data_IF_584071621493
#
_entry.id   IF_584071621493
#
_cell.length_a   1.000
_cell.length_b   1.000
_cell.length_c   1.000
_cell.angle_alpha   90.00
_cell.angle_beta   90.00
_cell.angle_gamma   90.00
#
_symmetry.space_group_name_H-M   'P 1'
#
loop_
_entity.id
_entity.type
_entity.pdbx_description
1 polymer ?
#
# COMPACT_ATOMS: atom_id res chain seq x y z
N UNK A 1 -8.25 10.84 -46.43
CA UNK A 1 -8.32 11.11 -45.19
C UNK A 1 -6.71 10.15 -44.53
N UNK A 2 -6.28 10.46 -43.40
CA UNK A 2 -4.73 9.78 -43.10
C UNK A 2 -5.90 8.82 -42.24
N UNK A 3 -5.68 7.23 -42.21
CA UNK A 3 -6.31 6.11 -41.06
C UNK A 3 -4.95 6.52 -40.10
N UNK A 4 -5.19 7.13 -38.61
CA UNK A 4 -4.78 7.22 -37.54
C UNK A 4 -4.94 5.73 -36.36
N UNK A 5 -3.77 4.93 -36.33
CA UNK A 5 -3.77 4.05 -35.55
C UNK A 5 -3.10 4.12 -34.30
N UNK A 6 -4.02 3.87 -33.03
CA UNK A 6 -3.57 3.99 -31.59
C UNK A 6 -3.07 2.88 -31.27
N UNK A 7 -1.73 2.06 -31.47
CA UNK A 7 -1.64 0.91 -30.53
C UNK A 7 -1.90 0.94 -29.16
N UNK A 8 -2.45 1.32 -28.36
CA UNK A 8 -2.44 1.24 -26.85
C UNK A 8 -4.11 0.83 -27.21
N UNK A 9 -4.80 0.83 -28.15
CA UNK A 9 -6.42 0.23 -28.35
C UNK A 9 -5.82 -1.46 -28.00
N UNK A 10 -7.55 -2.19 -27.56
CA UNK A 10 -6.93 -3.65 -27.72
C UNK A 10 -7.34 -4.03 -29.63
N UNK A 11 -5.62 -5.31 -30.01
CA UNK A 11 -6.61 -5.91 -31.22
C UNK A 11 -7.98 -5.72 -31.81
N UNK A 12 -8.56 -6.46 -30.75
CA UNK A 12 -10.36 -6.57 -30.88
C UNK A 12 -10.63 -5.33 -31.86
N UNK A 13 -10.80 -3.96 -30.73
CA UNK A 13 -10.96 -2.86 -31.17
C UNK A 13 -10.16 -1.92 -32.29
N UNK A 14 -9.13 -2.57 -32.48
CA UNK A 14 -8.31 -2.06 -34.25
C UNK A 14 -8.77 -2.88 -34.93
N UNK A 15 -8.71 -4.17 -34.91
CA UNK A 15 -9.36 -5.00 -36.27
C UNK A 15 -10.89 -4.74 -36.40
N UNK A 16 -12.05 -4.88 -35.65
CA UNK A 16 -12.91 -4.11 -36.14
C UNK A 16 -13.23 -2.92 -36.54
N UNK A 17 -12.60 -1.79 -36.36
CA UNK A 17 -12.43 -0.54 -36.94
C UNK A 17 -11.80 -0.64 -38.27
N UNK A 18 -10.83 -1.24 -38.56
CA UNK A 18 -9.78 -1.25 -39.68
C UNK A 18 -9.44 -2.98 -39.89
N UNK A 19 -10.77 -3.58 -40.57
CA UNK A 19 -10.64 -5.11 -40.96
C UNK A 19 -9.17 -4.99 -41.55
N UNK A 20 -8.55 -4.72 -42.72
CA UNK A 20 -7.34 -4.61 -43.01
C UNK A 20 -6.39 -5.63 -42.18
N UNK A 21 -5.86 -4.21 -41.24
CA UNK A 21 -5.08 -4.40 -39.73
C UNK A 21 -5.31 -6.18 -39.87
N UNK A 22 -6.11 -6.63 -39.49
CA UNK A 22 -6.42 -8.65 -39.35
C UNK A 22 -5.65 -9.65 -40.14
N UNK A 23 -5.95 -8.72 -41.41
CA UNK A 23 -4.98 -9.66 -42.41
C UNK A 23 -4.03 -9.49 -42.84
N UNK A 24 -3.23 -7.71 -42.80
CA UNK A 24 -1.27 -7.70 -42.54
C UNK A 24 -1.13 -8.37 -40.89
N UNK A 25 -1.92 -7.85 -39.56
CA UNK A 25 -1.08 -8.78 -38.54
C UNK A 25 -1.09 -10.51 -39.06
N UNK A 26 -2.04 -10.58 -39.48
CA UNK A 26 -2.15 -12.66 -39.54
C UNK A 26 -1.14 -13.11 -40.30
N UNK A 27 -0.27 -11.90 -41.08
CA UNK A 27 1.09 -12.68 -42.50
C UNK A 27 1.76 -12.43 -41.49
N UNK A 28 2.29 -11.56 -40.43
CA UNK A 28 2.94 -11.43 -39.77
C UNK A 28 3.10 -11.26 -38.53
N UNK A 29 3.35 -12.57 -38.28
CA UNK A 29 3.44 -13.29 -37.54
C UNK A 29 2.21 -13.76 -36.15
N UNK A 30 0.92 -12.90 -36.68
CA UNK A 30 -0.38 -13.36 -35.75
C UNK A 30 -1.14 -14.10 -36.56
N UNK A 31 -1.03 -15.02 -37.09
CA UNK A 31 -2.06 -15.99 -38.02
C UNK A 31 -3.55 -16.47 -37.03
N UNK A 32 -3.27 -16.78 -35.82
CA UNK A 32 -4.00 -17.11 -35.22
C UNK A 32 -5.14 -16.24 -34.88
N UNK A 33 -5.20 -14.94 -35.33
CA UNK A 33 -6.29 -13.81 -35.08
C UNK A 33 -7.53 -14.15 -36.24
N UNK A 34 -6.98 -14.76 -37.03
CA UNK A 34 -8.13 -15.68 -37.86
C UNK A 34 -8.89 -16.73 -37.89
N UNK A 35 -8.39 -17.56 -36.73
CA UNK A 35 -9.20 -18.18 -35.99
C UNK A 35 -10.63 -17.95 -35.59
N UNK A 36 -11.71 -18.79 -35.58
CA UNK A 36 -12.86 -18.45 -35.11
C UNK A 36 -13.20 -18.35 -33.24
N UNK A 37 -13.41 -17.12 -33.07
CA UNK A 37 -13.65 -16.81 -31.65
C UNK A 37 -12.62 -16.26 -30.94
N UNK A 38 -11.03 -16.49 -31.43
CA UNK A 38 -9.55 -15.80 -30.76
C UNK A 38 -9.85 -14.61 -30.76
N UNK A 39 -9.86 -13.69 -31.70
CA UNK A 39 -10.09 -12.37 -31.93
C UNK A 39 -11.13 -11.72 -30.50
N UNK A 40 -12.30 -12.37 -30.18
CA UNK A 40 -13.00 -11.65 -29.46
C UNK A 40 -12.98 -11.88 -27.84
N UNK A 41 -12.07 -13.17 -28.04
CA UNK A 41 -11.69 -13.42 -26.83
C UNK A 41 -10.32 -13.07 -26.09
N UNK A 42 -8.94 -12.98 -26.55
CA UNK A 42 -7.99 -12.76 -26.45
C UNK A 42 -7.54 -11.55 -26.85
N UNK A 43 -8.46 -11.12 -28.27
CA UNK A 43 -7.92 -9.43 -28.50
C UNK A 43 -8.45 -8.76 -27.75
N UNK A 44 -9.59 -8.77 -26.87
CA UNK A 44 -9.57 -7.42 -26.49
C UNK A 44 -8.65 -6.81 -25.22
N UNK A 45 -7.91 -8.09 -24.66
CA UNK A 45 -7.19 -7.78 -23.69
C UNK A 45 -5.88 -7.78 -24.34
N UNK A 46 -5.50 -8.05 -25.27
CA UNK A 46 -4.33 -8.31 -25.72
C UNK A 46 -4.20 -6.48 -26.70
N UNK A 47 -3.05 -5.98 -26.70
CA UNK A 47 -2.91 -5.12 -27.30
C UNK A 47 -1.86 -5.18 -28.62
N UNK A 48 -1.67 -4.38 -29.37
CA UNK A 48 -0.89 -4.91 -30.58
C UNK A 48 1.04 -4.95 -30.16
N UNK A 49 1.46 -4.34 -29.04
CA UNK A 49 2.77 -4.21 -28.56
C UNK A 49 2.86 -5.28 -27.39
N UNK A 50 1.73 -5.43 -26.98
CA UNK A 50 2.00 -6.38 -25.93
C UNK A 50 1.67 -7.66 -26.44
N UNK A 51 1.05 -7.79 -27.67
CA UNK A 51 1.20 -9.33 -28.34
C UNK A 51 2.28 -9.23 -29.18
N UNK A 52 2.82 -8.27 -29.71
CA UNK A 52 4.58 -8.43 -30.25
C UNK A 52 5.43 -8.74 -28.86
N UNK A 53 5.75 -8.43 -28.02
CA UNK A 53 6.12 -8.81 -27.52
C UNK A 53 6.11 -10.55 -26.70
N UNK A 54 5.17 -10.81 -26.41
CA UNK A 54 4.85 -11.92 -26.43
C UNK A 54 4.85 -13.61 -27.53
N UNK A 55 4.85 -12.78 -28.32
CA UNK A 55 5.30 -13.50 -29.86
C UNK A 55 6.76 -13.57 -30.23
N UNK A 56 7.65 -12.45 -29.93
CA UNK A 56 8.96 -12.33 -30.06
C UNK A 56 8.68 -11.69 -31.71
N UNK A 57 7.56 -10.60 -32.32
CA UNK A 57 7.34 -10.30 -33.39
C UNK A 57 7.88 -8.57 -33.10
N UNK A 58 8.91 -8.23 -34.02
CA UNK A 58 9.74 -7.26 -34.00
C UNK A 58 7.78 -5.78 -34.13
N UNK A 59 8.07 -5.03 -33.32
CA UNK A 59 6.84 -4.13 -33.30
C UNK A 59 7.36 -2.86 -34.36
N UNK A 60 8.94 -2.72 -34.74
CA UNK A 60 9.15 -1.46 -35.91
C UNK A 60 8.92 -2.00 -37.12
N UNK A 61 9.00 -3.40 -37.49
CA UNK A 61 8.88 -3.93 -38.51
C UNK A 61 7.19 -4.11 -39.13
N UNK A 62 6.57 -4.31 -37.89
CA UNK A 62 5.09 -4.30 -37.88
C UNK A 62 4.31 -3.00 -38.08
N UNK A 63 5.24 -2.02 -37.23
CA UNK A 63 4.59 -0.42 -37.63
C UNK A 63 5.12 -0.24 -38.92
N UNK A 64 6.02 -0.68 -39.16
CA UNK A 64 6.44 0.10 -41.02
C UNK A 64 5.68 -0.82 -42.32
N UNK A 65 4.88 -1.74 -41.80
CA UNK A 65 3.98 -2.64 -42.82
C UNK A 65 2.91 -1.72 -42.61
N UNK A 66 2.64 -1.01 -41.29
CA UNK A 66 0.97 -0.25 -41.66
C UNK A 66 1.73 1.11 -41.75
N UNK A 67 2.38 1.70 -41.78
CA UNK A 67 2.86 2.75 -42.58
C UNK A 67 2.72 2.72 -43.72
N UNK A 68 3.24 1.80 -44.84
CA UNK A 68 3.65 1.25 -46.14
C UNK A 68 2.18 1.00 -46.23
N UNK A 69 1.05 0.45 -45.72
CA UNK A 69 -0.72 0.79 -45.93
C UNK A 69 -1.25 1.67 -45.74
N UNK A 70 -0.58 3.16 -45.75
CA UNK A 70 -1.69 4.46 -45.06
C UNK A 70 -1.90 4.47 -44.19
N UNK A 71 -1.16 3.57 -42.94
CA UNK A 71 -1.61 4.16 -41.65
C UNK A 71 -0.81 5.43 -40.75
N UNK A 72 -1.18 6.04 -40.09
CA UNK A 72 -0.57 6.91 -39.59
C UNK A 72 -0.32 6.72 -37.94
N UNK A 73 1.03 6.14 -37.08
CA UNK A 73 0.68 5.72 -36.02
C UNK A 73 1.16 6.91 -34.92
N UNK A 74 -0.18 6.77 -33.55
CA UNK A 74 -0.21 7.91 -32.70
C UNK A 74 0.84 7.83 -31.89
N UNK A 75 1.33 8.98 -31.81
CA UNK A 75 2.40 9.03 -30.78
C UNK A 75 3.86 8.23 -31.51
N UNK A 76 4.30 8.23 -32.65
CA UNK A 76 5.01 7.62 -33.40
C UNK A 76 5.66 8.45 -34.57
N UNK A 77 6.37 9.88 -34.33
CA UNK A 77 6.90 10.65 -35.24
C UNK A 77 8.29 10.31 -35.36
N UNK A 78 8.89 9.76 -36.32
CA UNK A 78 9.86 9.04 -37.27
C UNK A 78 11.07 9.81 -36.87
N UNK A 79 11.93 9.72 -36.24
CA UNK A 79 13.61 10.69 -36.23
C UNK A 79 14.04 10.53 -37.53
N UNK A 80 13.96 11.42 -38.08
CA UNK A 80 15.60 11.60 -39.50
C UNK A 80 16.90 11.67 -38.94
N UNK A 81 17.01 10.40 -39.19
CA UNK A 81 19.18 10.45 -39.58
C UNK A 81 19.79 10.67 -38.34
N UNK A 82 20.41 10.00 -37.59
CA UNK A 82 22.03 9.85 -37.56
C UNK A 82 22.10 10.60 -36.48
N UNK A 83 22.61 10.28 -35.64
CA UNK A 83 24.27 10.10 -34.47
C UNK A 83 24.43 9.95 -33.46
N UNK A 84 24.89 8.97 -33.09
CA UNK A 84 25.26 8.85 -31.57
C UNK A 84 27.13 8.51 -31.77
N UNK A 85 28.04 8.98 -30.38
CA UNK A 85 27.62 8.56 -29.62
C UNK A 85 27.94 9.80 -27.92
N UNK A 86 27.03 9.45 -26.78
CA UNK A 86 28.21 9.25 -25.63
C UNK A 86 27.62 9.95 -24.39
N UNK A 87 27.52 8.69 -23.51
CA UNK A 87 27.29 9.03 -21.86
C UNK A 87 26.83 10.06 -21.72
N UNK A 88 25.44 10.27 -20.80
CA UNK A 88 24.91 11.36 -19.93
C UNK A 88 23.72 10.58 -19.25
N UNK A 89 24.20 10.30 -17.84
CA UNK A 89 22.87 10.19 -16.44
C UNK A 89 21.88 10.58 -16.72
N UNK A 90 20.63 9.52 -16.11
CA UNK A 90 19.44 9.66 -16.41
C UNK A 90 19.42 11.58 -15.60
N UNK A 91 18.71 11.83 -16.52
CA UNK A 91 18.28 13.55 -15.96
C UNK A 91 16.83 13.68 -15.99
N UNK A 92 16.15 13.66 -14.96
CA UNK A 92 15.33 14.95 -14.22
C UNK A 92 13.65 14.41 -14.81
N UNK A 93 13.22 13.79 -13.91
CA UNK A 93 11.99 14.09 -13.74
C UNK A 93 11.17 15.73 -13.39
N UNK A 94 11.76 16.42 -14.37
CA UNK A 94 10.45 17.46 -13.94
C UNK A 94 9.70 17.79 -15.24
N UNK A 95 8.24 18.15 -14.29
CA UNK A 95 6.97 18.34 -15.33
C UNK A 95 6.16 16.78 -15.61
N UNK A 96 6.21 15.99 -14.62
CA UNK A 96 4.62 15.25 -14.64
C UNK A 96 3.96 16.20 -13.57
N UNK A 97 2.56 16.02 -14.38
CA UNK A 97 1.27 17.25 -13.91
C UNK A 97 1.05 16.52 -12.55
N UNK A 98 0.60 17.66 -11.81
CA UNK A 98 0.00 16.86 -10.00
C UNK A 98 -0.68 16.79 -10.60
N UNK A 99 -1.14 15.49 -10.25
CA UNK A 99 -3.09 15.06 -10.22
C UNK A 99 -3.71 16.22 -9.81
N UNK A 100 -5.15 16.81 -10.48
CA UNK A 100 -6.06 17.71 -10.01
C UNK A 100 -6.87 17.28 -9.56
N UNK A 101 -7.95 15.78 -10.03
CA UNK A 101 -8.76 15.08 -10.36
C UNK A 101 -8.80 13.62 -9.45
N UNK A 102 -9.76 13.11 -8.77
CA UNK A 102 -10.15 12.13 -8.58
C UNK A 102 -9.37 11.40 -9.46
N UNK A 103 -10.11 11.28 -10.98
CA UNK A 103 -10.03 10.08 -11.41
C UNK A 103 -8.50 9.89 -11.89
N UNK A 104 -7.68 10.71 -11.97
CA UNK A 104 -6.41 10.94 -12.50
C UNK A 104 -5.70 10.80 -11.49
N UNK A 105 -6.10 11.22 -10.03
CA UNK A 105 -5.69 10.14 -8.50
C UNK A 105 -5.45 8.72 -8.34
N UNK A 106 -6.32 8.52 -9.23
CA UNK A 106 -6.87 7.33 -8.90
C UNK A 106 -6.27 5.93 -10.01
N UNK A 107 -6.01 6.76 -10.92
CA UNK A 107 -4.77 6.10 -12.13
C UNK A 107 -3.76 6.23 -12.11
N UNK A 108 -2.75 7.61 -10.68
CA UNK A 108 -1.62 7.53 -10.43
C UNK A 108 -1.34 6.66 -9.37
N UNK A 109 -2.60 5.96 -8.42
CA UNK A 109 -2.31 4.92 -7.55
C UNK A 109 -2.49 3.79 -8.51
N UNK A 110 -2.78 3.26 -9.17
CA UNK A 110 -2.77 2.55 -10.42
C UNK A 110 -1.27 2.19 -10.63
N UNK A 111 -1.02 3.47 -11.02
CA UNK A 111 0.42 3.51 -12.04
C UNK A 111 1.71 2.90 -10.94
N UNK A 112 1.45 3.58 -9.61
CA UNK A 112 2.42 3.21 -8.61
C UNK A 112 2.39 1.90 -8.19
N UNK A 113 1.14 0.93 -8.20
CA UNK A 113 0.49 -0.58 -7.72
C UNK A 113 1.43 -1.15 -9.04
N UNK A 114 1.85 -0.83 -9.87
CA UNK A 114 2.06 -1.50 -11.36
C UNK A 114 3.63 -1.49 -10.61
N UNK A 115 4.11 0.15 -11.01
CA UNK A 115 5.70 0.14 -10.43
C UNK A 115 6.77 -0.87 -9.37
N UNK A 116 5.33 -1.03 -8.51
CA UNK A 116 6.03 -1.74 -7.38
C UNK A 116 5.94 -3.12 -7.44
N UNK A 117 5.03 -3.72 -8.11
CA UNK A 117 5.02 -4.75 -9.12
C UNK A 117 5.96 -5.49 -10.10
N UNK A 118 6.34 -4.54 -10.79
CA UNK A 118 7.74 -4.62 -11.46
C UNK A 118 8.94 -5.02 -11.14
N UNK A 119 8.83 -4.49 -9.92
CA UNK A 119 10.01 -4.38 -8.75
C UNK A 119 10.81 -2.96 -8.43
N UNK A 120 10.44 -2.66 -9.02
CA UNK A 120 10.76 -0.68 -8.46
C UNK A 120 11.15 -0.30 -7.40
N UNK A 121 12.55 0.17 -7.09
CA UNK A 121 13.19 0.34 -5.69
C UNK A 121 11.54 1.17 -5.13
N UNK A 122 11.27 0.60 -3.64
CA UNK A 122 10.36 1.35 -2.94
C UNK A 122 10.18 2.92 -2.65
N UNK A 123 11.72 3.40 -1.94
CA UNK A 123 11.73 4.79 -1.87
C UNK A 123 11.94 5.70 -3.17
N UNK A 124 11.88 5.44 -4.58
CA UNK A 124 11.80 6.02 -5.80
C UNK A 124 9.64 6.34 -5.66
N UNK A 125 9.18 4.99 -6.03
CA UNK A 125 7.93 4.89 -5.88
C UNK A 125 7.41 5.92 -4.38
N UNK A 126 8.05 5.80 -3.77
CA UNK A 126 7.89 7.23 -2.89
C UNK A 126 7.79 8.36 -2.52
N UNK A 127 9.73 8.65 -3.31
CA UNK A 127 9.61 10.24 -3.98
C UNK A 127 8.42 11.04 -4.70
N UNK A 128 7.65 10.19 -5.88
CA UNK A 128 6.97 10.27 -7.07
C UNK A 128 5.48 10.78 -6.24
N UNK A 129 5.14 9.50 -4.72
CA UNK A 129 3.77 9.49 -4.16
C UNK A 129 4.09 10.66 -3.84
N UNK A 130 5.35 11.18 -3.03
CA UNK A 130 4.71 12.28 -1.87
C UNK A 130 4.97 13.64 -2.57
N UNK A 131 5.53 13.73 -3.90
CA UNK A 131 5.48 14.96 -4.85
C UNK A 131 4.19 15.04 -5.13
N UNK A 132 3.05 13.94 -5.70
CA UNK A 132 1.81 13.73 -6.39
C UNK A 132 0.64 14.02 -5.58
N UNK A 133 0.72 13.63 -3.98
CA UNK A 133 -0.15 13.49 -3.07
C UNK A 133 -0.16 14.26 -1.99
N UNK A 134 1.19 15.40 -1.56
CA UNK A 134 1.45 15.94 -0.91
C UNK A 134 0.08 16.81 -0.16
N UNK A 135 -0.71 17.11 -0.75
CA UNK A 135 -2.00 18.32 -0.72
C UNK A 135 -3.48 17.33 -1.00
N UNK A 136 -3.53 16.01 -0.66
CA UNK A 136 -4.47 15.18 -0.98
C UNK A 136 -4.38 14.49 0.76
N UNK A 137 -6.16 14.85 0.90
CA UNK A 137 -6.50 13.97 2.16
C UNK A 137 -5.93 12.42 1.98
N UNK A 138 -5.80 11.80 3.22
CA UNK A 138 -5.71 10.52 3.68
C UNK A 138 -7.13 9.48 3.10
N UNK A 139 -8.33 10.47 3.29
CA UNK A 139 -9.16 9.72 2.98
C UNK A 139 -9.60 9.40 1.09
N UNK A 140 -9.00 10.33 0.63
CA UNK A 140 -9.12 10.21 -0.93
C UNK A 140 -8.41 9.22 -1.22
N UNK A 141 -7.22 8.97 -1.41
CA UNK A 141 -6.27 8.12 -1.34
C UNK A 141 -7.21 6.75 -0.78
N UNK A 142 -7.73 6.56 0.25
CA UNK A 142 -8.49 5.26 0.69
C UNK A 142 -9.31 4.93 -0.44
N UNK A 143 -10.55 5.88 -0.79
CA UNK A 143 -11.67 6.07 -1.39
C UNK A 143 -10.92 5.57 -2.73
N UNK A 144 -9.45 5.86 -3.10
CA UNK A 144 -9.71 5.91 -4.71
C UNK A 144 -8.90 4.10 -4.62
N UNK A 145 -8.22 3.96 -3.32
CA UNK A 145 -7.81 2.05 -3.37
C UNK A 145 -8.92 1.33 -3.09
N UNK A 146 -9.87 1.62 -2.41
CA UNK A 146 -11.61 0.78 -2.15
C UNK A 146 -12.25 1.16 -3.90
N UNK A 147 -11.96 1.64 -4.51
CA UNK A 147 -12.44 1.47 -5.94
C UNK A 147 -11.74 0.62 -6.62
N UNK A 148 -10.45 0.77 -6.23
CA UNK A 148 -9.31 -0.05 -7.30
C UNK A 148 -9.76 -1.44 -6.75
N UNK A 149 -9.47 -1.97 -5.50
CA UNK A 149 -10.43 -3.27 -4.97
C UNK A 149 -11.30 -3.38 -5.42
N UNK A 150 -12.44 -2.55 -5.74
CA UNK A 150 -13.87 -2.83 -6.58
C UNK A 150 -13.57 -3.29 -7.39
N UNK A 151 -12.77 -2.80 -8.49
CA UNK A 151 -12.59 -2.53 -9.85
C UNK A 151 -11.89 -4.00 -10.08
N UNK A 152 -11.43 -4.72 -8.90
CA UNK A 152 -10.73 -6.19 -9.03
C UNK A 152 -8.79 -5.96 -8.91
N UNK A 153 -8.62 -5.26 -8.24
CA UNK A 153 -7.38 -4.93 -8.57
C UNK A 153 -7.29 -5.80 -6.79
N UNK A 154 -6.27 -7.18 -6.56
CA UNK A 154 -6.26 -7.77 -5.38
C UNK A 154 -5.76 -7.32 -4.32
N UNK A 155 -6.23 -7.61 -3.08
CA UNK A 155 -6.11 -6.93 -1.59
C UNK A 155 -4.45 -6.42 -1.39
N UNK A 156 -3.85 -7.71 -1.62
CA UNK A 156 -1.84 -7.73 -1.25
C UNK A 156 -1.58 -6.43 -1.92
N UNK A 157 -1.85 -6.54 -3.48
CA UNK A 157 -1.34 -5.66 -4.08
C UNK A 157 -1.55 -3.77 -3.91
N UNK A 158 -2.44 -3.80 -3.55
CA UNK A 158 -2.86 -2.41 -2.59
C UNK A 158 -2.79 -2.11 -0.90
N UNK A 159 -2.67 -3.02 -0.38
CA UNK A 159 -1.46 -3.51 0.90
C UNK A 159 -0.32 -3.35 0.58
N UNK A 160 0.83 -2.95 -0.33
CA UNK A 160 2.20 -2.44 -0.54
C UNK A 160 1.79 -0.86 -0.56
N UNK A 161 0.83 -0.30 -0.91
CA UNK A 161 0.79 1.10 -0.76
C UNK A 161 0.17 1.61 0.47
N UNK A 162 -0.02 1.06 1.10
CA UNK A 162 -0.47 1.24 2.35
C UNK A 162 1.09 1.83 3.38
N UNK A 163 1.82 1.06 3.09
CA UNK A 163 3.11 1.30 3.95
C UNK A 163 3.50 3.09 2.98
N UNK A 164 3.84 3.03 1.82
CA UNK A 164 3.85 4.02 1.33
C UNK A 164 3.11 5.44 1.47
N UNK A 165 1.70 5.44 1.51
CA UNK A 165 0.99 6.35 2.08
C UNK A 165 0.93 6.71 3.93
N UNK A 166 1.44 5.97 4.53
CA UNK A 166 1.34 5.82 5.73
C UNK A 166 2.47 6.74 6.35
N UNK A 167 3.71 6.84 5.27
CA UNK A 167 5.16 7.53 5.48
C UNK A 167 4.89 8.82 4.86
N UNK A 168 3.63 9.35 3.89
CA UNK A 168 3.25 10.43 3.32
C UNK A 168 2.40 11.38 4.91
N UNK A 169 2.04 10.57 5.63
CA UNK A 169 1.36 11.43 6.66
C UNK A 169 2.26 11.14 7.98
N UNK A 170 3.18 10.49 8.06
CA UNK A 170 4.24 10.86 9.13
C UNK A 170 5.11 12.14 9.43
N UNK A 171 4.46 13.16 8.58
CA UNK A 171 4.67 14.86 9.44
C UNK A 171 4.27 15.86 8.60
N UNK A 172 3.21 15.58 7.62
CA UNK A 172 2.18 16.89 7.18
C UNK A 172 0.70 16.09 7.26
N UNK A 173 0.01 16.04 8.24
CA UNK A 173 -1.38 16.56 8.89
C UNK A 173 -1.61 17.44 9.09
N UNK A 174 -2.20 18.58 8.52
CA UNK A 174 -2.85 19.52 8.10
C UNK A 174 -3.72 19.33 8.48
N UNK A 175 -4.13 18.63 8.92
CA UNK A 175 -6.19 18.60 9.52
C UNK A 175 -6.51 20.06 9.35
N UNK A 176 -7.25 20.58 8.44
CA UNK A 176 -7.69 21.76 8.74
C UNK A 176 -7.79 22.07 10.20
N UNK A 177 -7.94 22.89 11.20
CA UNK A 177 -8.29 23.07 12.28
C UNK A 177 -9.81 23.60 12.42
N UNK A 178 -10.22 22.22 12.62
CA UNK A 178 -12.14 22.07 12.62
C UNK A 178 -11.80 22.36 14.13
N UNK A 179 -12.27 23.52 14.82
CA UNK A 179 -11.89 23.30 16.34
C UNK A 179 -13.12 22.84 17.24
N UNK A 180 -12.83 21.80 16.64
CA UNK A 180 -14.30 19.99 16.73
C UNK A 180 -13.87 19.78 18.09
N UNK A 181 -15.09 19.08 18.29
CA UNK A 181 -16.13 18.59 19.72
C UNK A 181 -14.95 17.45 19.58
N UNK A 182 -14.28 16.57 18.92
CA UNK A 182 -13.10 15.17 18.65
C UNK A 182 -12.08 15.74 19.74
N UNK A 183 -11.83 16.82 20.09
CA UNK A 183 -10.94 17.40 21.01
C UNK A 183 -11.21 17.67 22.33
N UNK A 184 -12.46 17.01 22.59
CA UNK A 184 -13.05 17.13 23.79
C UNK A 184 -12.95 16.10 24.14
N UNK A 185 -12.71 15.95 25.72
CA UNK A 185 -12.69 14.58 27.08
C UNK A 185 -14.07 14.16 26.64
N UNK A 186 -14.22 12.45 26.74
CA UNK A 186 -15.19 11.98 26.03
C UNK A 186 -15.56 11.40 25.01
N UNK A 187 -14.95 12.18 23.93
CA UNK A 187 -15.35 11.86 22.45
C UNK A 187 -14.28 10.46 22.12
N UNK A 188 -15.33 9.52 21.52
CA UNK A 188 -14.62 8.57 21.51
C UNK A 188 -12.92 8.73 20.21
N UNK A 189 -13.14 9.82 19.30
CA UNK A 189 -12.16 9.93 19.12
C UNK A 189 -10.59 10.63 19.67
N UNK A 190 -11.22 11.75 20.68
CA UNK A 190 -10.22 11.97 21.82
C UNK A 190 -9.80 10.56 22.18
N UNK A 191 -10.48 9.49 22.74
CA UNK A 191 -10.14 8.54 23.66
C UNK A 191 -8.78 7.68 22.72
N UNK A 192 -9.30 7.37 21.57
CA UNK A 192 -8.46 6.76 20.94
C UNK A 192 -7.10 7.46 20.29
N UNK A 193 -7.10 8.78 20.44
CA UNK A 193 -5.80 9.65 20.29
C UNK A 193 -4.73 9.44 21.29
N UNK A 194 -5.59 9.82 22.82
CA UNK A 194 -5.36 9.62 23.97
C UNK A 194 -4.62 8.24 23.94
N UNK A 195 -5.50 7.25 24.02
CA UNK A 195 -4.35 5.65 23.97
C UNK A 195 -3.38 5.14 22.78
N UNK A 196 -3.28 5.61 22.08
CA UNK A 196 -2.21 5.79 20.77
C UNK A 196 -1.13 6.64 21.18
N UNK A 197 -1.56 7.91 22.03
CA UNK A 197 -0.08 8.74 22.27
C UNK A 197 0.27 7.93 23.73
N UNK A 198 -0.57 7.19 24.82
CA UNK A 198 0.12 6.26 25.84
C UNK A 198 0.31 4.74 25.46
N UNK A 199 -0.08 4.25 24.26
CA UNK A 199 0.55 2.91 23.38
C UNK A 199 2.45 3.15 23.14
N UNK A 200 2.40 4.73 22.46
CA UNK A 200 3.75 5.07 22.05
C UNK A 200 4.66 5.37 23.23
N UNK A 201 4.39 5.83 24.31
CA UNK A 201 4.93 6.44 25.41
C UNK A 201 5.68 5.06 26.28
N UNK A 202 4.68 4.29 26.29
CA UNK A 202 4.62 2.98 27.15
C UNK A 202 5.72 2.26 26.25
N UNK A 203 5.66 1.98 24.68
CA UNK A 203 6.77 1.36 23.88
C UNK A 203 8.14 1.84 23.63
N UNK A 204 8.44 3.24 23.85
CA UNK A 204 9.20 3.97 23.73
C UNK A 204 10.09 4.26 25.00
N UNK A 205 9.24 4.07 26.40
CA UNK A 205 9.35 4.64 27.33
C UNK A 205 10.05 3.64 28.28
N UNK A 206 9.43 2.24 27.92
CA UNK A 206 9.64 1.40 28.86
C UNK A 206 10.22 -0.16 28.13
N UNK A 207 9.53 -0.59 26.91
CA UNK A 207 9.41 -1.50 26.28
C UNK A 207 10.99 -1.30 25.70
N UNK A 208 10.70 -0.63 24.87
CA UNK A 208 12.12 -0.62 23.92
C UNK A 208 13.45 -0.47 24.83
N UNK A 209 13.39 0.16 25.63
CA UNK A 209 14.86 0.57 26.85
C UNK A 209 15.18 -1.14 27.30
N UNK A 210 14.30 -1.75 27.71
CA UNK A 210 14.34 -2.88 28.50
C UNK A 210 14.35 -4.38 27.13
N UNK A 211 14.39 -4.01 26.24
CA UNK A 211 14.70 -4.73 24.84
C UNK A 211 15.79 -4.60 24.39
N UNK A 212 16.17 -3.63 24.42
CA UNK A 212 17.54 -3.08 23.82
C UNK A 212 18.45 -3.96 25.05
N UNK A 213 17.98 -3.64 26.70
CA UNK A 213 19.00 -4.12 27.81
C UNK A 213 18.87 -5.62 27.58
N UNK A 214 18.16 -6.25 26.88
CA UNK A 214 18.37 -7.41 26.94
C UNK A 214 18.91 -8.04 25.84
N UNK A 215 19.57 -6.94 24.76
CA UNK A 215 20.05 -6.99 23.46
C UNK A 215 21.85 -7.02 24.11
N UNK A 216 22.04 -6.14 25.12
CA UNK A 216 23.98 -6.00 25.77
C UNK A 216 23.44 -7.41 26.75
N UNK A 217 23.18 -8.29 26.65
CA UNK A 217 23.68 -9.45 27.79
C UNK A 217 24.73 -10.37 26.80
N UNK A 218 25.92 -10.83 27.10
CA UNK A 218 26.89 -11.94 26.58
C UNK A 218 26.82 -13.27 27.14
N UNK A 219 27.37 -13.83 26.17
CA UNK A 219 27.85 -15.67 27.07
C UNK A 219 28.36 -15.09 27.82
N UNK A 220 29.44 -14.33 28.69
CA UNK A 220 29.62 -13.79 29.87
C UNK A 220 28.56 -13.57 31.26
N UNK A 221 27.25 -13.24 30.99
CA UNK A 221 26.60 -13.17 31.71
C UNK A 221 25.63 -13.98 32.44
N UNK A 222 25.93 -14.12 33.30
CA UNK A 222 25.49 -15.06 34.57
C UNK A 222 23.71 -15.57 34.25
N UNK A 223 23.57 -16.76 34.42
CA UNK A 223 21.73 -17.05 34.19
C UNK A 223 21.32 -16.15 35.38
N UNK A 224 21.58 -15.87 36.54
CA UNK A 224 20.73 -14.36 37.63
C UNK A 224 21.11 -13.46 36.73
N UNK A 225 21.93 -12.60 36.43
CA UNK A 225 21.51 -11.53 35.66
C UNK A 225 20.14 -11.78 34.13
N UNK A 226 20.57 -12.88 33.33
CA UNK A 226 19.86 -13.12 32.71
C UNK A 226 18.34 -12.79 33.14
N UNK A 227 18.05 -13.62 34.25
CA UNK A 227 16.96 -14.01 34.58
C UNK A 227 16.10 -12.66 35.19
N UNK A 228 17.03 -12.09 35.56
CA UNK A 228 16.12 -10.41 35.78
C UNK A 228 16.00 -9.61 35.10
N UNK A 229 16.43 -9.87 34.13
CA UNK A 229 15.82 -9.49 32.38
C UNK A 229 14.88 -9.86 32.08
N UNK A 230 14.87 -10.98 32.26
CA UNK A 230 13.55 -11.93 31.69
C UNK A 230 12.59 -11.45 32.40
N UNK A 231 12.69 -11.34 34.01
CA UNK A 231 11.32 -10.92 34.76
C UNK A 231 10.71 -9.74 34.91
N UNK A 232 11.93 -8.56 33.81
CA UNK A 232 11.36 -7.16 33.23
C UNK A 232 10.74 -7.29 32.03
N UNK A 233 11.18 -7.85 31.31
CA UNK A 233 10.64 -8.22 30.05
C UNK A 233 9.08 -9.14 30.14
N UNK A 234 9.07 -9.72 30.87
CA UNK A 234 7.79 -10.82 31.49
C UNK A 234 6.79 -9.80 32.11
N UNK A 235 7.11 -8.26 32.41
CA UNK A 235 6.39 -8.11 33.29
C UNK A 235 5.69 -6.59 32.14
N UNK A 236 6.63 -6.59 31.19
CA UNK A 236 6.00 -5.73 29.89
C UNK A 236 5.30 -6.54 28.91
N UNK A 237 5.33 -7.82 28.81
CA UNK A 237 4.58 -8.30 28.11
C UNK A 237 3.38 -8.35 28.74
N UNK A 238 3.29 -8.79 29.84
CA UNK A 238 1.80 -8.75 30.87
C UNK A 238 0.87 -6.93 30.56
N UNK A 239 2.17 -6.36 30.72
CA UNK A 239 1.91 -5.02 30.34
C UNK A 239 0.66 -4.39 28.99
N UNK A 240 1.26 -5.53 28.11
CA UNK A 240 0.87 -5.52 26.40
C UNK A 240 -0.69 -5.55 26.16
N UNK A 241 -0.80 -6.36 27.12
CA UNK A 241 -2.68 -6.83 27.73
C UNK A 241 -3.50 -4.89 27.85
N UNK A 242 -2.89 -4.33 28.21
CA UNK A 242 -3.65 -2.91 27.89
C UNK A 242 -3.67 -2.40 26.70
N UNK A 243 -2.30 -2.31 25.54
CA UNK A 243 -2.59 -2.28 24.11
C UNK A 243 -3.87 -3.29 23.33
N UNK A 244 -3.80 -4.60 23.98
CA UNK A 244 -4.62 -5.70 23.38
C UNK A 244 -6.08 -5.34 23.56
N UNK A 245 -6.61 -4.72 25.29
CA UNK A 245 -7.61 -3.91 24.98
C UNK A 245 -8.36 -3.42 23.92
N UNK A 246 -7.36 -2.15 24.09
CA UNK A 246 -7.15 -1.17 23.05
C UNK A 246 -7.92 -1.58 21.33
N UNK A 247 -7.13 -2.21 21.01
CA UNK A 247 -7.20 -3.24 19.30
C UNK A 247 -8.58 -4.04 19.87
N UNK A 248 -8.89 -4.22 20.83
CA UNK A 248 -10.58 -5.07 20.65
C UNK A 248 -11.71 -4.44 21.05
N UNK A 249 -11.33 -2.50 21.69
CA UNK A 249 -12.29 -1.30 21.19
C UNK A 249 -12.41 -1.19 19.69
N UNK A 250 -11.31 -1.07 19.45
CA UNK A 250 -11.17 -0.80 17.81
C UNK A 250 -12.21 -1.71 16.81
N UNK A 251 -12.15 -2.83 17.60
CA UNK A 251 -12.39 -4.23 16.34
C UNK A 251 -13.86 -4.31 16.75
N UNK A 252 -14.38 -4.72 17.74
CA UNK A 252 -15.47 -4.75 18.06
C UNK A 252 -16.71 -3.52 18.09
N UNK A 253 -16.24 -2.59 18.16
CA UNK A 253 -16.90 -0.54 18.22
C UNK A 253 -16.53 0.17 17.15
N UNK A 254 -15.05 -0.24 16.76
CA UNK A 254 -15.29 0.61 15.31
C UNK A 254 -15.45 0.09 14.09
N UNK A 255 -14.70 -0.84 14.03
CA UNK A 255 -14.78 -2.02 12.76
C UNK A 255 -16.04 -1.77 12.08
N UNK A 256 -17.21 -2.38 12.75
CA UNK A 256 -18.79 -2.91 12.64
C UNK A 256 -19.10 -1.65 12.05
N UNK A 257 -19.15 -0.75 12.65
CA UNK A 257 -19.61 0.97 12.03
C UNK A 257 -18.97 1.13 10.76
N UNK A 258 -17.70 1.61 10.27
CA UNK A 258 -17.30 1.52 9.18
C UNK A 258 -17.72 0.40 8.12
N UNK A 259 -17.69 -1.07 8.39
CA UNK A 259 -18.26 -1.64 7.34
C UNK A 259 -19.86 -1.54 7.39
N UNK A 260 -20.70 -1.27 8.05
CA UNK A 260 -21.91 -1.15 7.37
C UNK A 260 -21.88 0.30 6.50
N UNK A 261 -20.84 1.14 6.23
CA UNK A 261 -20.49 2.55 4.95
C UNK A 261 -19.93 1.84 3.99
N UNK A 262 -19.44 0.53 3.83
CA UNK A 262 -18.99 -0.50 3.29
C UNK A 262 -17.44 -0.27 3.25
N UNK A 263 -17.10 0.33 4.00
CA UNK A 263 -15.75 0.53 4.07
C UNK A 263 -15.05 -0.50 5.42
N UNK A 264 -14.49 -1.36 4.22
CA UNK A 264 -13.77 -3.07 4.52
C UNK A 264 -12.54 -3.19 4.69
N UNK A 265 -11.85 -2.56 4.40
CA UNK A 265 -10.54 -2.07 3.96
C UNK A 265 -9.45 -1.80 5.08
N UNK A 266 -9.69 -0.63 5.76
CA UNK A 266 -9.12 -0.59 6.92
C UNK A 266 -9.34 -1.73 8.10
N UNK A 267 -10.58 -2.24 8.07
CA UNK A 267 -11.01 -3.20 9.27
C UNK A 267 -9.98 -4.42 8.76
N UNK A 268 -9.89 -5.11 7.46
CA UNK A 268 -9.03 -5.92 7.77
C UNK A 268 -7.75 -6.33 7.60
N UNK A 269 -7.65 -5.12 6.95
CA UNK A 269 -5.72 -4.85 7.30
C UNK A 269 -5.45 -5.02 8.91
N UNK A 270 -5.82 -3.38 9.39
CA UNK A 270 -5.38 -3.46 10.95
C UNK A 270 -5.73 -4.77 11.60
N UNK A 271 -7.11 -4.96 11.56
CA UNK A 271 -7.31 -6.66 12.46
C UNK A 271 -5.79 -8.08 12.31
N UNK A 272 -5.30 -8.34 10.67
CA UNK A 272 -4.31 -8.76 10.40
C UNK A 272 -2.80 -8.47 11.36
N UNK A 273 -2.52 -7.32 11.54
CA UNK A 273 -1.23 -6.49 12.06
C UNK A 273 -2.04 -6.50 13.88
N UNK A 274 -2.76 -6.32 14.08
CA UNK A 274 -3.13 -6.71 15.48
C UNK A 274 -3.25 -7.79 16.15
N UNK A 275 -3.09 -8.98 15.25
CA UNK A 275 -3.00 -10.21 15.07
C UNK A 275 -1.04 -10.06 15.11
N UNK A 276 -0.72 -9.71 14.39
CA UNK A 276 0.92 -10.22 14.46
C UNK A 276 1.32 -9.73 15.48
N UNK A 277 0.92 -8.48 16.65
CA UNK A 277 1.63 -7.83 17.40
C UNK A 277 1.05 -8.85 18.36
N UNK A 278 -0.45 -9.33 18.76
CA UNK A 278 -0.26 -10.51 19.79
C UNK A 278 0.22 -11.30 19.29
N UNK A 279 0.82 -12.32 18.13
CA UNK A 279 1.76 -13.29 18.13
C UNK A 279 2.84 -12.99 18.39
N UNK A 280 3.46 -12.05 18.25
CA UNK A 280 4.93 -11.72 18.80
C UNK A 280 5.06 -11.37 20.09
N UNK A 281 4.52 -10.93 20.91
CA UNK A 281 4.26 -10.82 22.24
C UNK A 281 4.35 -12.54 22.79
N UNK A 282 3.04 -13.06 22.50
CA UNK A 282 2.54 -14.20 22.72
C UNK A 282 4.10 -15.23 22.31
N UNK A 283 5.12 -15.41 21.37
CA UNK A 283 5.87 -15.91 21.52
C UNK A 283 7.20 -15.93 22.00
N UNK A 284 7.12 -14.30 22.35
CA UNK A 284 7.87 -13.90 23.22
C UNK A 284 8.08 -14.79 24.47
N UNK A 285 6.59 -14.30 25.33
CA UNK A 285 6.33 -14.95 26.61
C UNK A 285 6.46 -16.86 26.31
N UNK A 286 6.19 -17.24 25.32
CA UNK A 286 6.35 -19.36 25.26
C UNK A 286 7.90 -19.27 25.31
N UNK A 287 8.77 -18.48 24.83
CA UNK A 287 9.99 -18.77 25.10
C UNK A 287 10.52 -18.46 26.05
N UNK A 288 9.97 -17.56 27.31
CA UNK A 288 10.15 -17.65 28.67
C UNK A 288 10.04 -18.62 29.20
N UNK A 289 8.72 -19.31 29.02
CA UNK A 289 8.10 -20.04 29.86
C UNK A 289 9.07 -21.75 29.36
N UNK A 290 9.22 -22.20 28.32
CA UNK A 290 10.00 -23.11 27.86
C UNK A 290 11.44 -23.61 28.32
N UNK A 291 12.23 -21.94 28.65
CA UNK A 291 12.99 -21.72 29.60
C UNK A 291 13.23 -22.97 31.02
N UNK A 292 12.13 -22.64 31.09
CA UNK A 292 12.29 -23.41 32.63
C UNK A 292 13.55 -22.77 33.82
N UNK A 293 13.28 -21.64 33.51
CA UNK A 293 14.34 -20.94 34.63
C UNK A 293 16.02 -20.84 34.02
N UNK A 294 16.12 -21.38 32.77
CA UNK A 294 17.49 -21.55 32.58
C UNK A 294 17.57 -20.61 31.20
N UNK A 295 17.95 -19.04 31.77
CA UNK A 295 18.21 -18.27 30.83
C UNK A 295 19.47 -18.29 30.58
N UNK A 296 19.51 -17.58 29.11
CA UNK A 296 21.11 -17.17 28.70
C UNK A 296 20.84 -15.97 27.86
N UNK A 297 21.87 -15.81 27.11
CA UNK A 297 21.81 -14.16 26.18
C UNK A 297 21.60 -14.33 24.98
N UNK A 298 21.23 -16.05 24.58
CA UNK A 298 21.12 -16.47 22.83
C UNK A 298 19.27 -16.88 22.91
N UNK A 299 18.82 -16.75 24.56
CA UNK A 299 17.46 -16.69 24.84
C UNK A 299 16.90 -15.41 24.26
N UNK A 300 17.76 -14.55 25.38
CA UNK A 300 17.28 -13.28 25.89
C UNK A 300 17.23 -12.27 24.33
N UNK A 301 18.51 -12.61 23.17
CA UNK A 301 18.43 -11.92 22.29
C UNK A 301 16.66 -12.51 21.33
N UNK A 302 16.98 -13.89 20.96
CA UNK A 302 15.45 -14.15 20.48
C UNK A 302 14.09 -13.82 21.09
N UNK A 303 14.46 -13.55 22.33
CA UNK A 303 12.92 -12.90 23.06
C UNK A 303 13.38 -11.44 22.93
N UNK A 304 14.32 -10.70 22.69
CA UNK A 304 14.18 -9.34 22.34
C UNK A 304 13.78 -9.50 20.76
N UNK A 305 13.99 -10.10 19.59
CA UNK A 305 13.57 -10.39 18.21
C UNK A 305 12.08 -9.97 17.90
N UNK A 306 11.44 -11.38 19.05
CA UNK A 306 10.01 -11.06 19.20
C UNK A 306 9.27 -9.41 19.51
N UNK A 307 10.09 -9.38 20.79
CA UNK A 307 9.62 -8.01 21.15
C UNK A 307 10.03 -6.27 20.14
N UNK A 308 10.95 -6.47 19.93
CA UNK A 308 10.82 -5.52 18.49
C UNK A 308 9.89 -5.76 16.84
N UNK A 309 9.58 -6.97 16.41
CA UNK A 309 8.40 -7.25 16.30
C UNK A 309 7.06 -6.76 16.67
N UNK A 310 7.26 -6.63 18.23
CA UNK A 310 5.80 -6.02 18.60
C UNK A 310 6.17 -4.92 18.41
N UNK A 311 6.75 -4.08 18.93
CA UNK A 311 7.65 -2.49 19.12
C UNK A 311 6.99 -1.77 17.45
N UNK A 312 7.26 -2.09 16.74
CA UNK A 312 7.50 -2.35 15.09
C UNK A 312 6.02 -1.89 14.90
N UNK A 313 5.17 -3.62 15.24
CA UNK A 313 3.83 -3.57 14.85
C UNK A 313 2.89 -2.27 15.41
N UNK A 314 2.91 -2.12 16.94
CA UNK A 314 2.34 -1.29 17.70
C UNK A 314 2.72 0.31 17.07
N UNK A 315 3.79 0.54 16.97
CA UNK A 315 4.18 2.17 16.07
C UNK A 315 3.59 2.05 15.06
N UNK A 316 3.45 0.85 14.06
CA UNK A 316 2.59 0.99 12.44
C UNK A 316 1.55 1.30 13.27
N UNK A 317 0.58 0.64 13.84
CA UNK A 317 -0.52 0.32 14.50
C UNK A 317 -0.98 2.01 14.81
N UNK A 318 -0.45 2.72 15.56
CA UNK A 318 -0.57 3.70 16.39
C UNK A 318 -0.44 5.14 15.03
N UNK A 319 0.70 4.97 14.01
CA UNK A 319 0.20 5.44 12.89
C UNK A 319 -0.69 5.27 12.09
N UNK A 320 -1.63 4.15 11.60
CA UNK A 320 -2.54 3.50 10.99
C UNK A 320 -3.87 4.24 11.46
N UNK A 321 -3.92 3.99 12.54
CA UNK A 321 -5.05 4.91 13.16
C UNK A 321 -5.32 6.37 13.36
N UNK A 322 -3.86 7.05 13.39
CA UNK A 322 -4.06 8.74 13.32
C UNK A 322 -4.11 9.01 12.00
N UNK A 323 -3.48 8.27 11.05
CA UNK A 323 -3.43 8.54 9.92
C UNK A 323 -4.91 8.06 8.92
N UNK A 324 -4.98 6.91 8.82
CA UNK A 324 -6.15 6.71 7.76
C UNK A 324 -7.56 6.35 9.14
N UNK A 325 -7.50 5.43 10.08
CA UNK A 325 -8.76 5.06 10.72
C UNK A 325 -9.87 6.28 11.31
N UNK A 326 -8.79 6.68 12.28
CA UNK A 326 -9.68 8.38 12.78
C UNK A 326 -10.47 8.88 11.60
N UNK A 327 -9.19 9.73 10.47
CA UNK A 327 -9.86 10.46 9.97
C UNK A 327 -11.44 9.79 8.63
N UNK A 328 -10.88 8.48 8.33
CA UNK A 328 -11.76 8.02 7.95
C UNK A 328 -13.29 7.55 8.64
N UNK A 329 -12.96 7.54 9.85
CA UNK A 329 -13.96 7.45 11.11
C UNK A 329 -14.61 8.79 11.45
N UNK A 330 -14.19 9.83 11.10
CA UNK A 330 -14.73 10.85 11.25
C UNK A 330 -15.43 11.84 9.87
N UNK A 331 -15.17 11.05 9.00
CA UNK A 331 -15.56 11.52 7.43
C UNK A 331 -16.79 10.56 7.62
N UNK A 332 -17.41 9.57 7.68
CA UNK A 332 -18.14 8.53 7.45
C UNK A 332 -19.30 8.66 8.82
N UNK A 333 -18.74 8.57 10.17
CA UNK A 333 -19.39 8.95 11.12
C UNK A 333 -19.81 9.56 11.61
N UNK A 334 -20.61 10.00 11.51
CA UNK A 334 -21.12 11.92 11.88
C UNK A 334 -21.97 10.68 13.11
N UNK A 335 -21.99 11.78 14.33
CA UNK A 335 -23.49 11.80 15.36
C UNK A 335 -24.71 11.79 14.19
N UNK A 336 -25.57 11.01 14.56
CA UNK A 336 -26.80 10.79 13.88
C UNK A 336 -27.22 12.24 13.96
N UNK A 337 -28.01 12.65 13.14
CA UNK A 337 -28.83 14.10 12.93
C UNK A 337 -30.04 13.57 14.06
N UNK A 338 -29.70 14.54 15.15
CA UNK A 338 -30.70 14.04 16.49
C UNK A 338 -32.20 14.78 15.73
N UNK A 339 -32.96 13.80 15.29
CA UNK A 339 -33.78 13.76 14.83
C UNK A 339 -35.14 15.56 15.13
N UNK A 340 -34.67 16.61 14.77
CA UNK A 340 -35.47 17.27 15.55
C UNK A 340 -36.53 17.07 15.76
N UNK A 341 -37.54 16.14 15.74
CA UNK A 341 -38.94 15.92 16.54
C UNK A 341 -38.51 15.11 17.84
N UNK A 342 -37.02 14.64 17.89
CA UNK A 342 -36.98 13.97 19.43
C UNK A 342 -36.25 15.04 20.28
N UNK A 343 -37.18 16.09 20.73
CA UNK A 343 -37.90 16.51 22.07
C UNK A 343 -38.95 17.44 22.09
#
# INVERSE_FOLDING_TARGET
MAQVLDLSKSVYEICTKYPVIKGLMAENGFAEITEPGRLQTMGRFMTIPKGCDHKGVDLEELKAIFRAHGFTILGDEEPAAAETPADEKPAEAENAPIAQTPEERKALIAQYLERLNDGEDIEAVREDFTRNFKDVSGSEISNAEQELIAGGVPMEKVLKLCDVHAALFEGKVSCAPTGAVEETPGHPVWTMRQENDRILAFIHDRVAPDVKRARTLTESSSNEECAGVAAILKADMDAFDEVFVHYKRKEELLFPHLERHDITGPSKVMWGKDDEVRNAVNGAEALLETAYGQYDAGLMAAVADYLDEAIEGAESMASKEENVLIPLSLEHLNCYPVDPDCR
#
